data_IF_674864393404
#
_entry.id   IF_674864393404
#
_cell.length_a   1.000
_cell.length_b   1.000
_cell.length_c   1.000
_cell.angle_alpha   90.00
_cell.angle_beta   90.00
_cell.angle_gamma   90.00
#
_symmetry.space_group_name_H-M   'P 1'
#
loop_
_entity.id
_entity.type
_entity.pdbx_description
1 polymer ?
#
# COMPACT_ATOMS: atom_id res chain seq x y z
N UNK A 1 -20.24 -31.10 49.02
CA UNK A 1 -19.98 -30.36 48.38
C UNK A 1 -17.84 -30.26 48.53
N UNK A 2 -17.24 -30.13 47.12
CA UNK A 2 -15.33 -29.48 47.57
C UNK A 2 -15.03 -28.66 48.17
N UNK A 3 -14.56 -29.17 49.33
CA UNK A 3 -13.64 -28.00 50.27
C UNK A 3 -13.48 -26.69 49.30
N UNK A 4 -13.43 -25.89 49.45
CA UNK A 4 -13.07 -24.63 48.98
C UNK A 4 -11.32 -24.57 49.98
N UNK A 5 -10.10 -24.63 49.15
CA UNK A 5 -9.19 -24.40 49.57
C UNK A 5 -8.33 -23.00 48.70
N UNK A 6 -7.82 -22.16 49.67
CA UNK A 6 -7.47 -21.09 48.94
C UNK A 6 -6.06 -21.16 48.18
N UNK A 7 -5.94 -20.43 47.13
CA UNK A 7 -4.63 -20.65 46.13
C UNK A 7 -3.24 -20.56 46.44
N UNK A 8 -2.80 -19.58 47.88
CA UNK A 8 -1.64 -19.60 48.26
C UNK A 8 -1.49 -21.15 49.46
N UNK A 9 -2.81 -21.78 49.89
CA UNK A 9 -2.41 -22.96 50.21
C UNK A 9 -1.92 -24.10 49.46
N UNK A 10 -2.45 -24.15 48.29
CA UNK A 10 -2.18 -24.93 47.19
C UNK A 10 -0.83 -25.60 47.03
N UNK A 11 -0.13 -26.71 46.54
CA UNK A 11 0.99 -27.22 46.26
C UNK A 11 0.88 -26.76 44.80
N UNK A 12 2.60 -26.23 44.83
CA UNK A 12 3.23 -25.56 44.04
C UNK A 12 2.99 -25.92 42.07
N UNK A 13 2.46 -27.03 42.17
CA UNK A 13 1.81 -28.53 41.06
C UNK A 13 0.69 -27.62 40.75
N UNK A 14 -0.15 -27.78 41.53
CA UNK A 14 -1.48 -27.45 41.40
C UNK A 14 -1.97 -25.72 41.44
N UNK A 15 -0.82 -24.96 41.92
CA UNK A 15 -0.95 -23.67 41.60
C UNK A 15 -0.54 -23.14 39.93
N UNK A 16 0.24 -23.85 39.20
CA UNK A 16 0.48 -24.11 37.97
C UNK A 16 -0.40 -24.06 37.08
N UNK A 17 -1.23 -25.99 37.14
CA UNK A 17 -1.77 -26.05 36.57
C UNK A 17 -3.32 -24.88 36.74
N UNK A 18 -3.84 -24.55 37.88
CA UNK A 18 -4.50 -23.81 37.57
C UNK A 18 -4.01 -22.21 36.95
N UNK A 19 -3.23 -21.85 37.36
CA UNK A 19 -2.51 -20.61 35.98
C UNK A 19 -2.07 -20.89 34.97
N UNK A 20 -2.02 -22.55 33.94
CA UNK A 20 -1.93 -22.94 32.96
C UNK A 20 -3.35 -22.51 32.44
N UNK A 21 -4.20 -23.31 32.95
CA UNK A 21 -6.31 -23.32 32.58
C UNK A 21 -6.57 -22.39 32.52
N UNK A 22 -5.61 -20.61 33.24
CA UNK A 22 -6.28 -19.44 33.42
C UNK A 22 -5.48 -18.53 32.11
N UNK A 23 -4.19 -19.35 31.91
CA UNK A 23 -3.39 -18.68 30.77
C UNK A 23 -4.09 -19.36 29.33
N UNK A 24 -3.53 -17.95 28.42
CA UNK A 24 -3.60 -18.76 26.98
C UNK A 24 -4.63 -18.33 26.07
N UNK A 25 -5.79 -17.63 26.49
CA UNK A 25 -6.28 -16.33 25.89
C UNK A 25 -6.26 -15.16 26.78
N UNK A 26 -5.90 -14.07 25.70
CA UNK A 26 -6.26 -12.58 26.45
C UNK A 26 -7.98 -12.46 26.58
N UNK A 27 -8.65 -13.63 27.13
CA UNK A 27 -10.01 -13.40 26.71
C UNK A 27 -10.11 -13.09 25.85
N UNK A 28 -9.61 -13.91 24.71
CA UNK A 28 -10.27 -13.88 23.05
C UNK A 28 -9.81 -11.93 22.41
N UNK A 29 -8.74 -11.35 23.03
CA UNK A 29 -7.88 -10.46 22.73
C UNK A 29 -6.69 -10.95 21.20
N UNK A 30 -6.91 -10.97 20.22
CA UNK A 30 -5.77 -11.07 20.07
C UNK A 30 -4.70 -9.98 19.60
N UNK A 31 -3.88 -9.62 20.40
CA UNK A 31 -3.18 -8.37 20.17
C UNK A 31 -2.76 -8.15 18.78
N UNK A 32 -2.43 -9.32 17.91
CA UNK A 32 -1.97 -9.02 16.49
C UNK A 32 -3.26 -8.35 15.78
N UNK A 33 -4.20 -9.06 16.14
CA UNK A 33 -5.23 -8.54 14.98
C UNK A 33 -5.99 -7.35 15.31
N UNK A 34 -5.52 -6.53 16.78
CA UNK A 34 -6.47 -5.22 17.10
C UNK A 34 -4.80 -3.66 16.88
N UNK A 35 -4.09 -4.21 15.32
CA UNK A 35 -3.15 -3.04 15.14
C UNK A 35 -4.39 -2.29 13.85
N UNK A 36 -4.03 -1.17 14.02
CA UNK A 36 -4.76 0.01 13.01
C UNK A 36 -4.35 0.16 11.94
N UNK A 37 -5.28 0.43 10.65
CA UNK A 37 -4.02 0.12 9.49
C UNK A 37 -3.09 1.40 9.31
N UNK A 38 -2.13 0.80 8.58
CA UNK A 38 -1.07 1.93 8.84
C UNK A 38 -0.98 3.48 7.98
N UNK A 39 -1.01 4.12 9.12
CA UNK A 39 -1.52 5.53 8.51
C UNK A 39 -0.32 6.09 7.72
N UNK A 40 0.56 5.78 7.21
CA UNK A 40 2.23 5.88 6.55
C UNK A 40 1.41 5.07 5.09
N UNK A 41 1.31 4.15 5.00
CA UNK A 41 1.11 3.01 3.81
C UNK A 41 0.75 4.02 2.80
N UNK A 42 1.70 3.99 2.24
CA UNK A 42 0.68 4.01 0.83
C UNK A 42 -0.15 3.51 0.20
N UNK A 43 -1.48 4.11 -0.55
CA UNK A 43 -2.52 3.61 -0.79
C UNK A 43 -3.12 3.96 -1.62
N UNK A 44 -2.79 3.31 -3.08
CA UNK A 44 -3.12 3.72 -4.40
C UNK A 44 -4.27 4.39 -4.89
N UNK A 45 -5.69 3.46 -3.87
CA UNK A 45 -7.07 3.70 -4.24
C UNK A 45 -7.17 5.37 -3.44
N UNK A 46 -6.58 6.03 -3.00
CA UNK A 46 -6.53 7.23 -1.74
C UNK A 46 -5.92 8.36 -3.25
N UNK A 47 -4.55 7.37 -4.16
CA UNK A 47 -3.95 8.65 -4.53
C UNK A 47 -5.09 9.40 -5.65
N UNK A 48 -5.05 10.69 -5.90
CA UNK A 48 -6.23 11.35 -6.53
C UNK A 48 -5.35 10.94 -7.94
N UNK A 49 -6.15 10.37 -8.58
CA UNK A 49 -5.86 10.74 -10.47
C UNK A 49 -6.06 11.89 -10.47
N UNK A 50 -4.59 12.08 -11.30
CA UNK A 50 -4.19 13.11 -11.94
C UNK A 50 -5.57 13.31 -13.13
N UNK A 51 -6.72 13.19 -13.19
CA UNK A 51 -7.30 13.37 -14.27
C UNK A 51 -6.85 14.43 -15.13
N UNK A 52 -6.15 14.41 -16.08
CA UNK A 52 -5.62 15.48 -17.48
C UNK A 52 -6.75 16.15 -17.46
N UNK A 53 -7.64 16.53 -16.93
CA UNK A 53 -8.91 17.80 -17.47
C UNK A 53 -8.34 18.94 -16.55
N UNK A 54 -7.07 19.51 -16.88
CA UNK A 54 -7.56 21.13 -16.81
C UNK A 54 -5.60 21.07 -17.67
N UNK A 55 -5.86 22.05 -18.89
CA UNK A 55 -4.52 22.86 -19.25
C UNK A 55 -4.24 21.59 -20.36
N UNK A 56 -4.95 21.10 -21.29
CA UNK A 56 -4.97 20.40 -22.36
C UNK A 56 -4.80 21.22 -23.78
N UNK A 57 -3.74 22.42 -23.42
CA UNK A 57 -4.15 23.28 -24.46
C UNK A 57 -4.29 21.88 -26.23
N UNK A 58 -4.94 23.00 -26.96
CA UNK A 58 -4.64 22.05 -28.26
C UNK A 58 -4.00 22.81 -29.65
N UNK A 59 -3.09 22.05 -29.09
CA UNK A 59 -1.80 22.40 -30.09
C UNK A 59 -2.16 22.25 -31.20
N UNK A 60 -2.88 23.29 -31.85
CA UNK A 60 -3.50 23.53 -33.65
C UNK A 60 -2.21 23.43 -34.09
N UNK A 61 -1.76 22.11 -34.57
CA UNK A 61 -0.55 22.20 -35.82
C UNK A 61 -1.57 22.29 -36.89
N UNK A 62 -1.35 23.79 -37.80
CA UNK A 62 -2.07 24.38 -38.79
C UNK A 62 -1.30 23.50 -39.36
N UNK A 63 -1.99 22.51 -40.31
CA UNK A 63 -1.24 21.41 -41.27
C UNK A 63 -1.93 22.69 -42.36
N UNK A 64 -0.23 23.38 -42.39
CA UNK A 64 -0.10 23.97 -43.89
C UNK A 64 -0.02 23.00 -44.69
N UNK A 65 -0.42 22.75 -46.00
CA UNK A 65 -0.03 21.94 -47.54
C UNK A 65 1.48 22.48 -47.64
N UNK A 66 2.50 21.56 -47.28
CA UNK A 66 3.88 22.09 -47.77
C UNK A 66 3.24 21.40 -49.20
N UNK A 67 3.62 22.21 -50.13
CA UNK A 67 3.04 21.84 -51.93
C UNK A 67 4.22 21.07 -51.98
N UNK A 68 4.99 19.70 -52.70
CA UNK A 68 5.96 19.21 -53.22
C UNK A 68 6.25 19.70 -54.35
N UNK A 69 6.87 21.14 -54.55
CA UNK A 69 7.50 21.24 -55.94
C UNK A 69 9.21 21.19 -55.38
N UNK A 70 9.06 19.97 -56.69
CA UNK A 70 10.80 19.55 -56.58
C UNK A 70 11.41 20.29 -57.61
N UNK A 71 12.34 21.74 -57.10
CA UNK A 71 13.32 22.11 -58.11
C UNK A 71 14.82 21.20 -58.09
N UNK A 72 14.44 20.20 -59.45
CA UNK A 72 15.88 19.91 -59.66
C UNK A 72 16.90 20.52 -59.68
N UNK A 73 18.14 20.66 -58.68
CA UNK A 73 19.36 21.10 -58.83
C UNK A 73 20.47 21.93 -58.11
N UNK A 74 20.40 21.50 -57.03
CA UNK A 74 21.97 21.59 -56.42
C UNK A 74 22.35 20.48 -56.01
N UNK A 75 23.49 19.98 -56.34
CA UNK A 75 24.78 19.21 -56.31
C UNK A 75 25.73 19.94 -55.30
N UNK A 76 25.50 18.73 -54.22
CA UNK A 76 26.49 19.04 -53.07
C UNK A 76 27.83 17.82 -52.88
N UNK A 77 28.98 18.44 -53.60
CA UNK A 77 30.17 17.22 -53.46
C UNK A 77 30.60 17.32 -51.65
N UNK A 78 30.98 16.36 -51.78
CA UNK A 78 30.99 15.67 -50.10
C UNK A 78 32.55 15.56 -49.74
N UNK A 79 33.00 16.60 -49.10
CA UNK A 79 34.47 16.55 -49.36
C UNK A 79 34.46 14.99 -48.57
N UNK A 80 35.70 14.36 -48.64
CA UNK A 80 36.73 12.99 -48.08
C UNK A 80 37.40 13.29 -46.52
#
# INVERSE_FOLDING_TARGET
MEKFIPFEKLSKKKQRERNAALRGSWYGLNPVTRKPENSKAYNRRKARKWSGDSMTVPFVMLSGKVSSEIHPGVRFERPS
#
